data_IF_347389634419
#
_entry.id   IF_347389634419
#
_cell.length_a   1.000
_cell.length_b   1.000
_cell.length_c   1.000
_cell.angle_alpha   90.00
_cell.angle_beta   90.00
_cell.angle_gamma   90.00
#
_symmetry.space_group_name_H-M   'P 1'
#
loop_
_entity.id
_entity.type
_entity.pdbx_description
1 polymer ?
#
# COMPACT_ATOMS: atom_id res chain seq x y z
N UNK A 1 18.31 37.01 -23.38
CA UNK A 1 18.84 36.96 -22.02
C UNK A 1 18.13 35.11 -21.85
N UNK A 2 19.66 33.98 -22.21
CA UNK A 2 18.99 32.89 -21.86
C UNK A 2 18.35 32.91 -20.51
N UNK A 3 16.88 32.41 -20.29
CA UNK A 3 16.66 32.41 -19.10
C UNK A 3 17.09 31.09 -18.17
N UNK A 4 18.01 30.85 -17.66
CA UNK A 4 18.65 30.05 -16.76
C UNK A 4 17.43 28.96 -16.11
N UNK A 5 17.10 27.92 -16.62
CA UNK A 5 16.00 26.97 -16.44
C UNK A 5 16.46 26.70 -15.07
N UNK A 6 15.87 27.34 -14.03
CA UNK A 6 16.07 26.33 -13.01
C UNK A 6 15.41 25.16 -12.98
N UNK A 7 16.14 24.21 -11.95
CA UNK A 7 15.88 22.46 -11.52
C UNK A 7 14.57 23.13 -10.70
N UNK A 8 13.62 21.77 -10.85
CA UNK A 8 12.18 21.41 -10.37
C UNK A 8 12.10 20.36 -9.42
N UNK A 9 11.90 20.87 -8.25
CA UNK A 9 11.26 19.76 -7.81
C UNK A 9 10.44 19.09 -8.24
N UNK A 10 10.02 17.84 -7.96
CA UNK A 10 8.61 17.40 -8.40
C UNK A 10 8.61 16.35 -6.70
N UNK A 11 7.60 16.92 -6.27
CA UNK A 11 7.11 16.18 -4.87
C UNK A 11 6.51 14.65 -4.91
N UNK A 12 6.70 13.67 -4.27
CA UNK A 12 5.98 12.55 -4.19
C UNK A 12 4.68 12.70 -4.37
N UNK A 13 3.54 13.52 -4.17
CA UNK A 13 2.28 13.95 -4.29
C UNK A 13 1.35 14.20 -6.01
N UNK A 14 2.78 15.09 -6.37
CA UNK A 14 2.85 15.46 -7.83
C UNK A 14 3.17 14.25 -8.86
N UNK A 15 3.91 13.23 -8.18
CA UNK A 15 4.25 12.43 -9.53
C UNK A 15 3.31 11.33 -9.12
N UNK A 16 2.14 10.96 -7.68
CA UNK A 16 1.41 10.07 -8.02
C UNK A 16 -0.21 10.48 -8.19
N UNK A 17 0.46 11.61 -8.57
CA UNK A 17 -0.67 12.43 -9.57
C UNK A 17 -0.55 12.06 -11.24
N UNK A 18 0.32 12.04 -11.34
CA UNK A 18 1.10 12.05 -12.99
C UNK A 18 0.43 10.52 -13.06
N UNK A 19 1.07 9.49 -12.22
CA UNK A 19 0.45 8.24 -12.46
C UNK A 19 -1.07 7.95 -12.54
N UNK A 20 -1.74 8.48 -11.48
CA UNK A 20 -3.09 7.68 -11.19
C UNK A 20 -3.78 8.78 -12.47
N UNK A 21 -3.36 10.01 -13.10
CA UNK A 21 -3.91 10.72 -14.30
C UNK A 21 -3.16 9.94 -15.90
N UNK A 22 -2.53 8.79 -15.57
CA UNK A 22 -1.82 8.63 -16.90
C UNK A 22 -1.30 9.46 -17.81
N UNK A 23 -0.75 10.23 -17.23
CA UNK A 23 0.14 11.21 -17.64
C UNK A 23 1.49 10.63 -18.60
N UNK A 24 2.05 11.63 -19.46
CA UNK A 24 3.09 11.36 -19.61
C UNK A 24 4.32 11.71 -18.91
N UNK A 25 5.42 11.05 -18.30
CA UNK A 25 6.61 11.07 -18.12
C UNK A 25 8.06 9.99 -18.38
N UNK A 26 8.67 10.69 -18.75
CA UNK A 26 10.11 9.80 -18.81
C UNK A 26 10.69 10.14 -17.26
N UNK A 27 11.43 8.92 -17.12
CA UNK A 27 11.76 8.99 -15.97
C UNK A 27 13.55 8.56 -16.38
N UNK A 28 14.48 9.14 -15.57
CA UNK A 28 15.58 8.96 -15.41
C UNK A 28 16.15 8.16 -14.17
N UNK A 29 16.45 6.66 -14.05
CA UNK A 29 16.44 6.15 -12.42
C UNK A 29 17.98 6.20 -12.95
N UNK A 30 18.77 7.37 -11.40
CA UNK A 30 20.26 6.80 -11.44
C UNK A 30 20.89 6.27 -10.49
N UNK A 31 19.63 5.41 -9.45
CA UNK A 31 20.20 4.49 -8.94
C UNK A 31 21.10 3.15 -9.24
N UNK A 32 21.91 2.32 -8.37
CA UNK A 32 22.28 1.61 -8.71
C UNK A 32 21.66 0.25 -9.68
N UNK A 33 22.03 -0.65 -10.69
CA UNK A 33 21.12 -1.55 -11.31
C UNK A 33 20.61 -2.64 -10.41
N UNK A 34 21.24 -2.64 -9.33
CA UNK A 34 20.31 -3.73 -8.22
C UNK A 34 19.22 -2.96 -7.79
N UNK A 35 19.42 -1.98 -7.05
CA UNK A 35 17.68 -1.08 -6.59
C UNK A 35 17.22 -1.13 -7.70
N UNK A 36 17.53 -0.65 -8.80
CA UNK A 36 16.50 -0.03 -10.05
C UNK A 36 15.62 -1.83 -10.20
N UNK A 37 16.20 -2.43 -10.20
CA UNK A 37 15.72 -4.27 -10.88
C UNK A 37 14.95 -4.49 -9.13
N UNK A 38 15.32 -3.96 -8.67
CA UNK A 38 14.08 -4.42 -7.36
C UNK A 38 13.33 -4.14 -7.55
N UNK A 39 12.92 -2.76 -7.58
CA UNK A 39 11.67 -2.00 -7.91
C UNK A 39 12.25 -0.54 -8.24
N UNK A 40 10.93 0.14 -9.35
CA UNK A 40 11.49 0.90 -9.71
C UNK A 40 9.80 1.86 -9.67
N UNK A 41 9.95 3.17 -10.54
CA UNK A 41 8.61 4.10 -10.30
C UNK A 41 7.96 2.78 -11.98
N UNK A 42 6.35 2.87 -11.73
CA UNK A 42 5.83 2.39 -13.35
C UNK A 42 4.29 2.77 -13.27
N UNK A 43 3.95 2.67 -14.06
CA UNK A 43 2.75 3.50 -14.61
C UNK A 43 2.28 3.61 -15.88
N UNK A 44 1.09 3.52 -16.80
CA UNK A 44 0.71 3.95 -17.76
C UNK A 44 1.03 5.76 -18.20
N UNK A 45 1.53 5.48 -19.02
CA UNK A 45 2.28 6.79 -19.23
C UNK A 45 3.52 6.95 -19.32
N UNK A 46 4.52 6.32 -17.97
CA UNK A 46 5.40 6.11 -17.80
C UNK A 46 6.77 5.31 -18.37
N UNK A 47 7.80 6.28 -19.21
CA UNK A 47 8.80 5.59 -19.99
C UNK A 47 10.11 5.34 -18.75
N UNK A 48 10.45 4.45 -18.71
CA UNK A 48 12.03 4.34 -17.18
C UNK A 48 13.16 3.89 -18.00
N UNK A 49 14.50 4.49 -17.84
CA UNK A 49 15.42 3.68 -17.88
C UNK A 49 16.38 4.00 -17.11
N UNK A 50 17.53 2.83 -16.71
CA UNK A 50 18.36 3.35 -15.62
C UNK A 50 19.97 3.49 -16.36
N UNK A 51 20.25 4.43 -15.67
CA UNK A 51 21.66 4.85 -16.14
C UNK A 51 22.22 5.45 -14.62
N UNK A 52 23.67 4.46 -13.86
CA UNK A 52 23.62 4.54 -12.87
C UNK A 52 24.41 6.02 -13.12
N UNK A 53 24.40 6.86 -11.50
CA UNK A 53 25.14 7.58 -11.39
C UNK A 53 26.55 8.12 -11.48
N UNK A 54 27.45 6.97 -11.45
CA UNK A 54 29.05 6.94 -11.16
C UNK A 54 29.31 6.72 -12.72
N UNK A 55 27.98 6.10 -13.69
CA UNK A 55 28.51 6.71 -15.57
C UNK A 55 28.04 7.59 -15.35
N UNK A 56 27.78 8.78 -14.99
CA UNK A 56 27.09 9.79 -15.15
C UNK A 56 28.22 11.37 -14.90
N UNK A 57 29.08 10.72 -14.13
CA UNK A 57 30.19 11.89 -13.32
C UNK A 57 30.51 12.48 -14.46
N UNK A 58 30.99 12.23 -15.37
CA UNK A 58 32.61 12.58 -16.04
C UNK A 58 31.51 13.09 -17.55
N UNK A 59 29.73 13.52 -17.78
CA UNK A 59 29.28 13.44 -18.66
C UNK A 59 27.63 12.82 -18.67
N UNK A 60 26.94 13.87 -19.13
CA UNK A 60 25.49 12.94 -19.36
C UNK A 60 25.17 12.95 -20.87
N UNK A 61 26.05 12.79 -21.64
CA UNK A 61 25.66 12.49 -23.45
C UNK A 61 24.77 11.11 -23.61
N UNK A 62 25.60 10.05 -22.39
CA UNK A 62 24.79 8.91 -22.68
C UNK A 62 23.24 8.60 -22.36
N UNK A 63 23.18 9.52 -21.15
CA UNK A 63 21.08 9.76 -21.25
C UNK A 63 20.52 11.05 -21.97
N UNK A 64 21.36 11.84 -22.36
CA UNK A 64 20.52 12.79 -23.49
C UNK A 64 20.40 12.10 -25.04
N UNK A 65 21.19 11.24 -25.30
CA UNK A 65 21.03 10.28 -26.31
C UNK A 65 19.86 9.23 -26.09
N UNK A 66 19.30 9.18 -25.05
CA UNK A 66 18.19 8.24 -24.65
C UNK A 66 16.80 8.69 -24.45
N UNK A 67 16.91 9.97 -24.18
CA UNK A 67 16.20 11.08 -23.06
C UNK A 67 14.95 11.56 -24.86
N UNK A 68 14.44 11.45 -24.70
CA UNK A 68 13.07 11.82 -25.90
C UNK A 68 13.25 13.58 -25.75
N UNK A 69 13.40 14.11 -26.80
CA UNK A 69 13.14 15.73 -27.04
C UNK A 69 11.90 16.18 -26.83
N UNK A 70 11.79 17.36 -25.94
CA UNK A 70 10.16 18.03 -25.86
C UNK A 70 9.40 17.01 -24.80
N UNK A 71 9.81 16.11 -24.11
CA UNK A 71 9.55 15.25 -23.00
C UNK A 71 9.47 15.83 -21.52
N UNK A 72 8.67 15.72 -20.59
CA UNK A 72 9.07 15.99 -19.31
C UNK A 72 9.71 14.99 -18.71
N UNK A 73 10.95 15.67 -18.02
CA UNK A 73 12.09 14.45 -17.46
C UNK A 73 11.78 13.84 -15.53
N UNK A 74 11.96 13.01 -15.15
CA UNK A 74 11.81 13.15 -14.11
C UNK A 74 12.95 12.60 -13.56
N UNK A 75 14.46 12.70 -12.80
CA UNK A 75 15.51 11.91 -12.22
C UNK A 75 15.14 11.71 -11.20
N UNK A 76 15.85 10.32 -10.64
CA UNK A 76 15.68 10.03 -9.63
C UNK A 76 17.00 9.10 -9.00
N UNK A 77 16.89 9.53 -7.97
CA UNK A 77 18.21 8.40 -7.21
C UNK A 77 17.26 8.27 -5.81
N UNK A 78 18.00 7.31 -4.70
CA UNK A 78 17.69 7.27 -3.62
C UNK A 78 17.38 8.17 -2.22
N UNK A 79 17.89 9.45 -2.53
CA UNK A 79 17.33 10.14 -1.68
C UNK A 79 17.34 11.72 -2.09
N UNK A 80 17.90 12.11 -3.50
CA UNK A 80 18.19 13.54 -4.36
C UNK A 80 19.13 13.86 -4.57
N UNK A 81 20.62 14.00 -3.77
CA UNK A 81 21.22 14.60 -4.00
C UNK A 81 22.06 14.58 -5.60
N UNK A 82 22.43 12.88 -5.95
CA UNK A 82 22.65 12.35 -7.25
C UNK A 82 21.94 12.84 -8.11
N UNK A 83 20.58 12.97 -8.07
CA UNK A 83 19.77 13.43 -9.14
C UNK A 83 19.50 14.81 -9.71
N UNK A 84 19.92 15.47 -8.47
CA UNK A 84 19.68 17.10 -8.70
C UNK A 84 21.06 17.57 -9.42
N UNK A 85 22.32 16.70 -8.83
CA UNK A 85 23.28 16.77 -9.93
C UNK A 85 23.18 16.66 -11.42
N UNK A 86 22.52 15.39 -11.61
CA UNK A 86 22.42 14.88 -12.81
C UNK A 86 21.28 15.62 -13.53
N UNK A 87 19.99 16.00 -13.11
CA UNK A 87 19.04 16.37 -13.83
C UNK A 87 20.10 18.00 -13.98
N UNK A 88 20.79 18.74 -13.11
CA UNK A 88 21.39 20.01 -13.68
C UNK A 88 22.50 19.96 -14.77
N UNK A 89 23.49 19.09 -14.78
CA UNK A 89 23.93 18.29 -16.28
C UNK A 89 22.94 18.65 -17.54
N UNK A 90 21.88 17.77 -17.08
CA UNK A 90 20.87 17.44 -18.29
C UNK A 90 20.58 19.22 -18.70
N UNK A 91 20.51 19.83 -17.71
CA UNK A 91 19.81 21.06 -18.24
C UNK A 91 20.85 21.89 -18.43
N UNK A 92 21.82 22.25 -18.73
CA UNK A 92 23.37 22.82 -18.91
C UNK A 92 23.62 22.29 -20.02
N UNK A 93 23.50 21.14 -20.55
CA UNK A 93 22.91 20.67 -22.14
C UNK A 93 21.72 21.08 -23.11
N UNK A 94 21.06 21.76 -22.27
CA UNK A 94 20.32 22.80 -22.80
C UNK A 94 18.94 22.15 -22.68
N UNK A 95 18.72 21.06 -22.51
CA UNK A 95 17.27 20.67 -22.24
C UNK A 95 16.18 21.37 -21.28
N UNK A 96 14.84 20.91 -21.32
CA UNK A 96 14.20 21.77 -20.50
C UNK A 96 13.39 20.76 -19.71
N UNK A 97 12.17 21.28 -19.13
CA UNK A 97 11.19 20.72 -18.25
C UNK A 97 11.77 19.36 -17.41
N UNK A 98 13.05 19.29 -16.90
CA UNK A 98 13.99 18.58 -15.65
C UNK A 98 13.68 18.72 -14.76
N UNK A 99 12.99 17.67 -14.07
CA UNK A 99 12.75 17.52 -12.83
C UNK A 99 13.42 16.86 -11.93
N UNK A 100 13.78 16.88 -10.57
CA UNK A 100 14.22 15.43 -9.70
C UNK A 100 13.13 15.66 -8.89
N UNK A 101 12.93 14.45 -8.23
CA UNK A 101 11.94 13.53 -7.18
C UNK A 101 12.47 14.52 -5.81
N UNK A 102 11.82 15.35 -4.84
CA UNK A 102 12.26 15.74 -3.51
C UNK A 102 12.10 14.68 -2.27
N UNK A 103 13.26 14.64 -1.81
CA UNK A 103 13.34 13.42 -1.33
C UNK A 103 13.87 11.96 -1.62
N UNK A 104 13.24 11.80 -3.21
CA UNK A 104 13.89 10.73 -3.64
C UNK A 104 12.86 9.70 -3.69
N UNK A 105 13.30 8.02 -3.48
CA UNK A 105 12.86 7.62 -3.36
C UNK A 105 12.16 6.75 -2.11
N UNK A 106 13.08 7.78 -1.56
CA UNK A 106 12.70 7.29 0.03
C UNK A 106 11.40 8.09 0.30
N UNK A 107 10.73 9.11 -0.33
CA UNK A 107 10.10 10.11 0.06
C UNK A 107 8.84 9.58 -0.48
N UNK A 108 8.98 9.03 -2.12
CA UNK A 108 8.09 8.05 -2.45
C UNK A 108 7.60 6.68 -2.24
N UNK A 109 8.75 5.76 -1.59
CA UNK A 109 8.11 4.78 -0.86
C UNK A 109 7.04 5.43 -0.03
N UNK A 110 6.99 6.25 0.44
CA UNK A 110 6.50 7.02 1.84
C UNK A 110 5.17 7.22 1.89
N UNK A 111 5.07 8.10 0.77
CA UNK A 111 3.88 9.11 -0.02
C UNK A 111 2.57 8.59 0.26
N UNK A 112 1.79 8.91 1.26
CA UNK A 112 -0.11 8.20 0.78
C UNK A 112 -0.84 9.11 0.40
N UNK A 113 -0.96 8.84 -0.99
CA UNK A 113 -2.98 10.08 -1.32
C UNK A 113 -4.29 9.13 -0.70
N UNK A 114 -4.55 10.06 -0.61
CA UNK A 114 -6.29 9.92 -0.23
C UNK A 114 -6.60 10.13 -1.34
N UNK A 115 -7.73 8.83 -1.25
CA UNK A 115 -8.76 9.15 -2.20
C UNK A 115 -10.09 8.55 -1.48
N UNK A 116 -11.51 9.43 -2.02
CA UNK A 116 -12.09 8.95 -1.69
C UNK A 116 -13.14 7.70 -2.52
N UNK A 117 -13.79 6.79 -1.72
CA UNK A 117 -14.11 5.62 -2.38
C UNK A 117 -15.31 6.22 -2.26
N UNK A 118 -16.34 6.46 -1.47
CA UNK A 118 -18.02 6.29 -1.62
C UNK A 118 -17.94 6.48 -0.68
N UNK A 119 -19.38 7.05 -0.47
CA UNK A 119 -20.50 7.65 0.88
C UNK A 119 -20.99 6.47 1.11
N UNK A 120 -21.40 6.79 2.57
CA UNK A 120 -21.78 6.24 3.72
C UNK A 120 -23.27 6.25 3.82
N UNK A 121 -24.14 5.15 4.00
CA UNK A 121 -25.68 5.46 4.13
C UNK A 121 -25.93 6.95 5.23
N UNK A 122 -25.06 6.97 6.12
CA UNK A 122 -25.50 7.93 7.06
C UNK A 122 -24.80 9.48 6.85
N UNK A 123 -24.68 9.17 5.84
CA UNK A 123 -23.73 10.89 4.99
C UNK A 123 -22.38 11.04 5.64
N UNK A 124 -21.85 9.74 6.02
CA UNK A 124 -20.34 9.75 6.49
C UNK A 124 -19.70 9.24 4.95
N UNK A 125 -18.76 9.36 5.07
CA UNK A 125 -17.68 8.73 3.58
C UNK A 125 -16.36 7.64 4.24
N UNK A 126 -15.84 7.01 3.11
CA UNK A 126 -14.67 5.98 2.86
C UNK A 126 -13.67 6.73 2.43
N UNK A 127 -12.42 6.85 2.82
CA UNK A 127 -11.50 7.00 2.09
C UNK A 127 -10.46 6.13 1.97
N UNK A 128 -9.93 5.87 0.68
CA UNK A 128 -8.34 4.95 0.73
C UNK A 128 -7.26 6.01 0.68
N UNK A 129 -6.21 5.57 1.63
CA UNK A 129 -4.95 5.83 1.38
C UNK A 129 -3.93 5.21 0.78
N UNK A 130 -3.53 5.54 -1.09
CA UNK A 130 -2.77 4.85 -1.62
C UNK A 130 -1.36 5.05 -0.99
N UNK A 131 -0.45 4.08 -0.63
CA UNK A 131 1.05 4.09 -0.50
C UNK A 131 1.61 3.29 -1.80
N UNK A 132 1.48 3.90 -3.23
CA UNK A 132 1.60 4.03 -3.98
C UNK A 132 3.40 2.78 -4.29
N UNK A 133 4.11 3.80 -3.61
CA UNK A 133 5.47 3.40 -3.55
C UNK A 133 5.85 1.76 -3.62
N UNK A 134 5.22 1.38 -2.35
CA UNK A 134 4.97 0.57 -2.06
C UNK A 134 3.68 -0.95 -2.21
N UNK A 135 2.75 -0.04 -2.48
CA UNK A 135 1.40 -1.03 -2.65
C UNK A 135 0.56 -1.39 -1.61
N UNK A 136 0.67 -0.86 -0.44
CA UNK A 136 -0.04 -0.74 0.66
C UNK A 136 -1.32 0.31 0.69
N UNK A 137 -2.53 -0.25 1.44
CA UNK A 137 -3.71 0.07 1.06
C UNK A 137 -4.35 0.30 2.85
N UNK A 138 -4.57 1.35 3.34
CA UNK A 138 -5.40 1.59 4.51
C UNK A 138 -6.57 2.66 4.60
N UNK A 139 -7.31 2.32 5.27
CA UNK A 139 -8.97 2.96 5.36
C UNK A 139 -9.05 4.65 5.75
N UNK A 140 -9.74 5.50 6.02
CA UNK A 140 -10.49 6.35 7.07
C UNK A 140 -12.18 5.72 6.55
N UNK A 141 -12.57 5.69 7.53
CA UNK A 141 -13.83 5.59 7.41
C UNK A 141 -14.25 6.64 8.65
N UNK A 142 -15.22 7.51 8.22
CA UNK A 142 -15.72 8.64 8.46
C UNK A 142 -16.70 9.21 9.26
N UNK A 143 -17.75 8.94 9.87
CA UNK A 143 -19.24 9.08 10.18
C UNK A 143 -19.46 10.21 11.30
N UNK A 144 -20.46 11.75 11.52
CA UNK A 144 -21.05 12.12 12.28
C UNK A 144 -19.64 12.65 13.27
N UNK A 145 -18.23 13.30 12.68
CA UNK A 145 -17.48 13.99 13.10
C UNK A 145 -16.56 12.92 14.03
N UNK A 146 -16.60 11.64 14.03
CA UNK A 146 -15.67 10.77 14.62
C UNK A 146 -14.98 10.15 13.20
N UNK A 147 -14.06 9.26 13.33
CA UNK A 147 -13.51 8.09 12.57
C UNK A 147 -12.86 7.00 12.88
N UNK A 148 -13.10 6.27 12.18
CA UNK A 148 -12.03 4.89 12.41
C UNK A 148 -10.70 4.71 11.14
N UNK A 149 -9.54 4.34 11.91
CA UNK A 149 -8.41 3.84 10.53
C UNK A 149 -8.28 2.40 10.74
N UNK A 150 -8.34 1.69 9.33
CA UNK A 150 -7.63 0.54 9.47
C UNK A 150 -6.57 -0.09 8.36
N UNK A 151 -5.73 -0.77 9.24
CA UNK A 151 -4.61 -0.66 8.52
C UNK A 151 -3.47 0.14 8.20
N UNK A 152 -2.91 1.08 9.69
CA UNK A 152 -2.56 2.46 9.79
C UNK A 152 -0.83 2.05 9.30
N UNK A 153 -0.73 2.50 8.14
CA UNK A 153 0.94 2.89 8.21
C UNK A 153 1.86 3.68 9.42
N UNK A 154 2.74 3.40 9.50
CA UNK A 154 3.64 4.37 10.46
C UNK A 154 3.61 5.62 10.04
N UNK A 155 3.48 6.43 9.02
CA UNK A 155 3.90 7.83 8.54
C UNK A 155 2.19 8.13 9.22
N UNK A 156 2.53 8.20 10.55
CA UNK A 156 0.94 8.77 11.49
C UNK A 156 0.33 10.14 11.06
N UNK A 157 0.96 10.91 10.82
CA UNK A 157 0.87 12.56 10.41
C UNK A 157 -0.38 12.44 9.10
N UNK A 158 -0.30 11.85 8.11
CA UNK A 158 -0.74 12.22 6.85
C UNK A 158 -2.65 11.60 7.50
N UNK A 159 -3.10 10.66 8.61
CA UNK A 159 -4.33 10.48 8.81
C UNK A 159 -3.88 11.50 10.06
N UNK A 160 -3.44 12.21 10.33
CA UNK A 160 -4.49 13.31 11.21
C UNK A 160 -4.05 14.29 10.72
N UNK A 161 -3.43 14.28 9.65
CA UNK A 161 -3.44 15.99 9.13
C UNK A 161 -4.93 15.21 8.37
N UNK A 162 -5.40 14.36 7.47
CA UNK A 162 -6.55 14.60 6.94
C UNK A 162 -7.61 14.63 7.97
N UNK A 163 -7.59 13.75 9.01
CA UNK A 163 -8.58 13.82 10.08
C UNK A 163 -9.02 15.36 10.28
N UNK A 164 -7.86 16.22 10.60
CA UNK A 164 -7.95 17.79 11.12
C UNK A 164 -9.04 18.71 9.69
N UNK A 165 -8.11 18.08 8.43
CA UNK A 165 -8.71 18.74 7.31
C UNK A 165 -10.33 18.26 7.28
N UNK A 166 -10.61 17.41 7.69
CA UNK A 166 -12.45 16.51 7.39
C UNK A 166 -12.74 17.06 8.81
N UNK A 167 -12.34 17.65 10.06
CA UNK A 167 -12.58 18.40 11.21
C UNK A 167 -13.51 16.68 11.88
N UNK A 168 -12.54 15.78 11.83
CA UNK A 168 -13.29 14.37 12.65
C UNK A 168 -12.05 14.28 13.57
N UNK A 169 -12.55 13.16 14.57
CA UNK A 169 -12.11 12.80 15.89
C UNK A 169 -11.59 11.24 15.55
N UNK A 170 -10.30 10.76 15.34
CA UNK A 170 -10.35 9.63 15.40
C UNK A 170 -10.63 8.55 16.28
N UNK A 171 -11.12 7.97 16.45
CA UNK A 171 -12.06 7.03 17.54
C UNK A 171 -11.18 5.94 17.77
N UNK A 172 -10.63 5.20 16.53
CA UNK A 172 -10.59 3.52 16.20
C UNK A 172 -9.81 3.77 15.51
N UNK A 173 -8.10 2.90 15.79
CA UNK A 173 -7.35 2.38 14.82
C UNK A 173 -7.50 0.87 14.74
N UNK A 174 -7.73 0.08 13.84
CA UNK A 174 -7.92 -1.14 13.73
C UNK A 174 -6.73 -2.04 12.67
N UNK A 175 -6.25 -2.82 13.01
CA UNK A 175 -5.57 -4.21 12.25
C UNK A 175 -5.99 -5.01 11.28
N UNK A 176 -6.20 -5.67 10.07
CA UNK A 176 -6.82 -6.82 9.75
C UNK A 176 -6.39 -8.21 10.36
N UNK A 177 -4.80 -8.27 10.35
CA UNK A 177 -3.94 -8.93 10.80
C UNK A 177 -3.17 -8.41 11.43
N UNK A 178 -1.85 -8.97 12.04
CA UNK A 178 -0.34 -8.68 12.45
C UNK A 178 0.46 -9.21 11.21
N UNK A 179 0.52 -7.16 10.63
CA UNK A 179 1.45 -7.08 9.08
C UNK A 179 2.60 -7.47 9.27
N UNK A 180 3.65 -7.73 8.04
CA UNK A 180 4.74 -8.45 7.99
C UNK A 180 5.85 -7.71 6.43
N UNK A 181 5.07 -6.71 5.74
CA UNK A 181 5.44 -5.96 4.90
C UNK A 181 5.53 -4.63 5.24
N UNK A 182 4.84 -3.86 6.54
CA UNK A 182 4.89 -2.57 7.10
C UNK A 182 5.28 -2.48 8.10
N UNK A 183 5.19 -1.30 8.82
CA UNK A 183 5.14 -1.47 10.24
C UNK A 183 3.96 -0.58 10.45
N UNK A 184 3.09 -0.89 12.00
CA UNK A 184 1.92 -0.50 12.10
C UNK A 184 1.78 0.70 12.12
N UNK A 185 1.13 2.02 12.21
CA UNK A 185 1.33 3.22 13.06
C UNK A 185 0.02 2.81 13.99
N UNK A 186 -1.13 1.74 13.74
CA UNK A 186 -2.31 1.65 14.33
C UNK A 186 -2.32 2.51 15.76
N UNK A 187 -1.23 1.58 16.70
CA UNK A 187 -0.88 1.66 17.96
C UNK A 187 -0.53 3.39 18.22
N UNK A 188 0.62 3.89 17.23
CA UNK A 188 1.19 5.09 17.58
C UNK A 188 -0.28 6.20 17.38
N UNK A 189 -0.56 5.45 16.29
CA UNK A 189 -2.14 6.74 16.18
C UNK A 189 -3.12 6.70 17.39
N UNK A 190 -3.33 5.96 17.65
CA UNK A 190 -4.25 5.68 18.70
C UNK A 190 -3.44 6.53 20.12
N UNK A 191 -1.98 5.60 20.38
CA UNK A 191 -1.73 6.70 21.48
C UNK A 191 -1.72 8.40 21.63
N UNK A 192 -1.55 8.73 20.39
CA UNK A 192 -1.27 10.11 20.04
C UNK A 192 -2.61 10.52 20.17
N UNK A 193 -3.44 10.28 19.52
CA UNK A 193 -5.23 11.06 19.65
C UNK A 193 -5.93 10.14 20.75
N UNK A 194 -5.54 9.37 21.43
CA UNK A 194 -6.39 8.64 22.63
C UNK A 194 -7.72 7.69 21.96
N UNK A 195 -7.60 7.22 20.66
CA UNK A 195 -8.14 6.06 20.40
C UNK A 195 -7.94 5.26 20.71
N UNK A 196 -8.65 3.88 20.46
CA UNK A 196 -8.87 2.42 20.96
C UNK A 196 -7.83 2.40 20.18
N UNK A 197 -7.03 1.22 19.92
CA UNK A 197 -6.31 0.40 19.37
C UNK A 197 -6.54 -0.90 19.23
N UNK A 198 -7.52 -1.62 18.27
CA UNK A 198 -8.09 -3.06 17.81
C UNK A 198 -7.06 -4.28 17.11
N UNK A 199 -6.93 -5.15 17.64
CA UNK A 199 -6.02 -6.24 16.41
C UNK A 199 -6.90 -7.77 16.59
N UNK A 200 -6.47 -8.92 16.33
CA UNK A 200 -7.13 -9.70 16.24
C UNK A 200 -6.39 -10.90 17.56
N UNK A 201 -6.85 -11.19 17.83
CA UNK A 201 -5.90 -11.88 19.50
C UNK A 201 -5.41 -13.44 19.14
N UNK A 202 -6.00 -13.65 18.23
CA UNK A 202 -4.66 -14.70 17.25
C UNK A 202 -3.63 -14.83 16.83
N UNK A 203 -3.41 -13.51 16.23
CA UNK A 203 -2.31 -12.39 16.19
C UNK A 203 -1.56 -12.11 17.03
N UNK A 204 -1.68 -12.10 18.09
CA UNK A 204 -1.81 -10.67 19.29
C UNK A 204 -1.46 -11.90 20.20
N UNK A 205 -0.69 -13.01 20.30
CA UNK A 205 -0.42 -13.73 21.38
C UNK A 205 0.78 -13.42 21.86
N UNK A 206 1.61 -13.07 21.25
CA UNK A 206 3.27 -12.56 22.10
C UNK A 206 3.57 -10.95 22.16
N UNK A 207 2.77 -10.16 21.93
CA UNK A 207 2.85 -8.79 21.74
C UNK A 207 3.22 -8.14 23.10
N UNK A 208 3.73 -7.26 22.86
CA UNK A 208 4.01 -6.89 24.55
C UNK A 208 3.41 -5.34 24.78
N UNK A 209 2.74 -5.29 24.43
CA UNK A 209 1.34 -3.90 24.45
C UNK A 209 0.11 -4.32 24.91
N UNK A 210 -0.87 -3.50 25.17
CA UNK A 210 -2.52 -3.13 25.58
C UNK A 210 -2.72 -2.99 23.99
N UNK A 211 -4.02 -4.00 23.55
CA UNK A 211 -4.82 -3.90 22.41
C UNK A 211 -6.65 -4.31 23.00
N UNK A 212 -7.38 -3.59 22.30
CA UNK A 212 -8.87 -3.80 22.25
C UNK A 212 -8.75 -5.12 21.05
N UNK A 213 -9.72 -5.79 21.51
CA UNK A 213 -9.48 -7.47 20.93
C UNK A 213 -10.21 -7.49 19.89
N UNK A 214 -10.25 -7.55 18.48
CA UNK A 214 -10.84 -7.68 17.47
C UNK A 214 -11.44 -9.26 16.86
N UNK A 215 -12.88 -9.47 17.55
CA UNK A 215 -12.97 -10.35 17.84
C UNK A 215 -14.30 -10.37 17.06
N UNK A 216 -15.02 -11.46 15.77
CA UNK A 216 -15.94 -11.92 15.17
C UNK A 216 -17.27 -11.23 15.78
N UNK A 217 -18.62 -10.85 15.29
CA UNK A 217 -19.41 -10.53 15.69
C UNK A 217 -19.54 -9.05 16.89
N UNK A 218 -18.53 -8.69 17.24
CA UNK A 218 -18.19 -7.62 17.38
C UNK A 218 -18.81 -6.19 16.84
N UNK A 219 -19.44 -5.21 16.93
CA UNK A 219 -20.14 -4.01 16.47
C UNK A 219 -18.96 -2.83 17.08
N UNK A 220 -18.39 -2.23 16.00
CA UNK A 220 -17.47 -0.80 16.48
C UNK A 220 -17.88 0.15 15.73
N UNK A 221 -18.50 1.23 17.09
CA UNK A 221 -19.45 1.72 16.03
C UNK A 221 -18.72 3.02 15.61
N UNK A 222 -18.72 3.93 14.80
CA UNK A 222 -18.66 5.55 14.72
C UNK A 222 -19.35 6.49 14.31
N UNK A 223 -18.98 7.49 14.97
CA UNK A 223 -20.26 8.55 15.11
C UNK A 223 -21.20 8.23 16.13
N UNK A 224 -22.25 8.75 16.08
CA UNK A 224 -23.84 8.79 16.91
C UNK A 224 -24.91 8.61 16.36
N UNK A 225 -24.69 7.42 15.07
CA UNK A 225 -25.62 7.01 14.30
C UNK A 225 -25.27 5.95 13.24
N UNK A 226 -24.65 5.05 13.57
CA UNK A 226 -23.89 3.98 13.33
C UNK A 226 -23.63 3.64 11.79
N UNK A 227 -22.19 3.55 12.04
CA UNK A 227 -22.03 2.72 10.85
C UNK A 227 -21.27 1.44 11.53
N UNK A 228 -21.57 0.33 11.28
CA UNK A 228 -21.66 -0.90 12.00
C UNK A 228 -19.54 -1.00 11.12
N UNK A 229 -18.74 -1.52 11.88
CA UNK A 229 -17.49 -2.11 11.51
C UNK A 229 -17.32 -3.23 12.00
N UNK A 230 -18.61 -4.24 11.13
CA UNK A 230 -18.33 -5.86 11.52
C UNK A 230 -17.12 -6.78 11.11
N UNK A 231 -16.49 -7.05 12.47
CA UNK A 231 -15.47 -8.12 11.80
C UNK A 231 -15.83 -9.46 11.92
N UNK A 232 -15.47 -10.04 10.50
CA UNK A 232 -15.64 -11.16 10.17
C UNK A 232 -14.42 -11.97 10.25
N UNK A 233 -14.36 -13.17 11.02
CA UNK A 233 -13.05 -14.13 10.57
C UNK A 233 -12.92 -14.75 9.44
N UNK A 234 -11.72 -14.58 8.94
CA UNK A 234 -11.56 -14.53 7.82
C UNK A 234 -9.77 -14.97 7.58
N UNK A 235 -9.18 -16.56 8.52
CA UNK A 235 -8.04 -16.79 8.67
C UNK A 235 -7.67 -17.11 7.37
N UNK A 236 -6.54 -17.02 6.71
CA UNK A 236 -5.46 -17.79 5.90
C UNK A 236 -4.11 -17.18 5.78
N UNK A 237 -4.26 -16.04 5.20
CA UNK A 237 -3.38 -15.13 5.21
C UNK A 237 -2.22 -15.08 6.74
N UNK A 238 -3.01 -14.80 7.64
CA UNK A 238 -2.81 -15.44 8.87
C UNK A 238 -3.80 -16.07 10.17
N UNK A 239 -3.55 -16.97 10.77
CA UNK A 239 -4.43 -17.54 11.55
C UNK A 239 -5.45 -16.36 12.23
N UNK A 240 -5.03 -15.27 12.52
CA UNK A 240 -5.83 -14.16 12.79
C UNK A 240 -6.50 -12.97 12.11
N UNK A 241 -6.21 -13.34 10.92
CA UNK A 241 -6.81 -12.45 9.77
C UNK A 241 -8.30 -12.29 9.82
N UNK A 242 -8.64 -11.15 9.85
CA UNK A 242 -10.05 -10.79 9.97
C UNK A 242 -10.15 -9.23 8.82
N UNK A 243 -11.32 -9.82 8.49
CA UNK A 243 -12.01 -8.69 7.33
C UNK A 243 -13.10 -7.42 8.06
N UNK A 244 -13.79 -6.69 7.47
CA UNK A 244 -14.43 -5.88 8.22
C UNK A 244 -15.60 -5.83 6.93
N UNK A 245 -16.87 -5.83 7.44
CA UNK A 245 -17.66 -4.89 6.54
C UNK A 245 -18.26 -3.68 7.46
N UNK A 246 -18.34 -3.02 6.42
CA UNK A 246 -18.52 -1.18 6.95
C UNK A 246 -19.68 -0.95 5.93
N UNK A 247 -20.74 -0.76 6.83
CA UNK A 247 -22.04 -0.02 6.34
C UNK A 247 -22.94 -0.76 5.26
N UNK A 248 -22.48 -2.17 5.69
CA UNK A 248 -23.06 -3.14 4.81
C UNK A 248 -23.08 -3.73 3.29
N UNK A 249 -22.13 -2.46 3.11
CA UNK A 249 -21.55 -2.38 1.24
C UNK A 249 -20.19 -2.37 1.36
N UNK A 250 -19.54 -1.82 1.89
CA UNK A 250 -17.85 -2.40 1.86
C UNK A 250 -17.17 -3.07 2.44
N UNK A 251 -16.73 -4.51 1.88
CA UNK A 251 -15.70 -5.64 2.68
C UNK A 251 -14.14 -4.89 2.46
N UNK A 252 -13.69 -4.68 3.76
CA UNK A 252 -12.40 -4.34 3.77
C UNK A 252 -11.60 -6.13 3.73
N UNK A 253 -10.96 -6.56 3.09
CA UNK A 253 -10.40 -8.11 3.12
C UNK A 253 -9.08 -8.12 3.64
N UNK A 254 -8.35 -7.29 4.32
CA UNK A 254 -6.98 -7.17 4.23
C UNK A 254 -6.47 -7.86 3.57
N UNK A 255 -5.50 -8.63 3.63
CA UNK A 255 -4.09 -9.87 2.97
C UNK A 255 -5.23 -11.20 2.20
N UNK A 256 -6.34 -11.34 2.53
CA UNK A 256 -7.15 -12.43 2.00
C UNK A 256 -7.75 -12.52 0.65
N UNK A 257 -8.15 -11.74 -0.03
CA UNK A 257 -8.54 -11.46 -1.37
C UNK A 257 -8.07 -10.04 -1.74
N UNK A 258 -7.47 -9.69 -2.94
CA UNK A 258 -7.39 -8.68 -3.81
C UNK A 258 -7.55 -8.61 -5.01
N UNK A 259 -7.77 -7.44 -5.83
CA UNK A 259 -8.49 -7.63 -7.18
C UNK A 259 -7.99 -8.52 -7.92
N UNK A 260 -6.99 -8.48 -8.23
CA UNK A 260 -6.23 -9.61 -9.50
C UNK A 260 -5.28 -10.79 -8.71
N UNK A 261 -5.70 -10.78 -7.40
CA UNK A 261 -4.95 -11.75 -6.97
C UNK A 261 -5.18 -11.93 -5.22
N UNK A 262 -5.05 -13.26 -4.66
CA UNK A 262 -5.66 -13.58 -3.41
C UNK A 262 -4.57 -13.87 -2.59
N UNK A 263 -4.23 -13.82 -1.11
CA UNK A 263 -3.60 -13.75 -0.28
C UNK A 263 -2.22 -14.84 -0.18
N UNK A 264 -1.44 -14.55 0.31
CA UNK A 264 -0.24 -15.90 0.79
C UNK A 264 -0.09 -16.46 1.97
N UNK A 265 -0.22 -17.62 2.56
CA UNK A 265 -0.61 -18.08 4.15
C UNK A 265 1.07 -18.34 4.39
N UNK A 266 2.15 -17.92 3.72
CA UNK A 266 3.31 -18.36 4.49
C UNK A 266 4.27 -17.47 4.96
N UNK A 267 4.03 -16.42 5.32
CA UNK A 267 4.43 -15.06 6.02
C UNK A 267 4.98 -15.16 7.53
N UNK A 268 4.47 -16.24 7.98
CA UNK A 268 4.47 -16.55 9.22
C UNK A 268 5.06 -18.45 9.51
N UNK A 269 5.50 -19.03 8.28
CA UNK A 269 5.83 -19.77 8.28
C UNK A 269 4.83 -21.11 8.52
N UNK A 270 3.48 -21.11 7.98
CA UNK A 270 2.73 -21.75 8.34
C UNK A 270 1.67 -22.20 7.22
N UNK A 271 2.14 -22.22 5.69
CA UNK A 271 1.63 -21.98 4.45
C UNK A 271 1.26 -23.43 4.55
N UNK A 272 1.40 -24.72 4.95
CA UNK A 272 1.03 -25.76 4.83
C UNK A 272 -0.32 -26.19 5.69
N UNK A 273 0.00 -25.45 7.10
CA UNK A 273 -1.59 -25.27 8.32
C UNK A 273 -2.56 -24.44 7.78
N UNK A 274 -1.93 -23.51 7.45
CA UNK A 274 -3.03 -21.62 6.51
C UNK A 274 -4.10 -22.10 5.45
N UNK A 275 -3.27 -23.03 4.52
CA UNK A 275 -3.90 -22.90 3.30
C UNK A 275 -5.10 -23.11 2.76
N UNK A 276 -5.80 -24.68 3.98
CA UNK A 276 -6.88 -25.06 4.54
C UNK A 276 -8.37 -24.05 4.91
N UNK A 277 -7.51 -23.29 5.40
CA UNK A 277 -8.24 -21.88 6.29
C UNK A 277 -8.62 -20.78 4.87
N UNK A 278 -7.18 -20.22 4.03
CA UNK A 278 -7.45 -19.88 3.22
C UNK A 278 -8.28 -19.99 2.32
N UNK A 279 -8.50 -21.27 1.48
CA UNK A 279 -8.88 -22.03 0.72
C UNK A 279 -10.90 -21.56 1.20
N UNK A 280 -11.14 -22.69 2.67
CA UNK A 280 -12.38 -21.79 3.10
C UNK A 280 -12.90 -20.89 3.27
N UNK A 281 -11.91 -19.77 3.92
CA UNK A 281 -12.49 -18.49 3.43
C UNK A 281 -12.90 -17.87 2.20
N UNK A 282 -11.93 -18.32 1.35
CA UNK A 282 -12.62 -17.56 -0.04
C UNK A 282 -13.39 -18.54 -0.73
N UNK A 283 -13.77 -19.95 -0.56
CA UNK A 283 -14.54 -20.75 -1.32
C UNK A 283 -16.00 -21.07 -0.62
N UNK A 284 -16.09 -20.54 0.34
CA UNK A 284 -17.12 -20.99 1.38
C UNK A 284 -17.51 -19.48 2.21
N UNK A 285 -16.76 -19.07 2.93
CA UNK A 285 -17.26 -18.23 3.84
C UNK A 285 -17.46 -16.87 2.42
N UNK A 286 -16.71 -16.13 1.93
CA UNK A 286 -16.77 -15.05 1.18
C UNK A 286 -18.09 -15.67 0.11
N UNK A 287 -18.20 -16.65 -0.44
CA UNK A 287 -19.57 -17.02 -0.97
C UNK A 287 -20.76 -17.00 -0.25
N UNK A 288 -20.83 -17.07 1.02
CA UNK A 288 -21.82 -16.82 1.78
C UNK A 288 -22.51 -14.81 1.70
N UNK A 289 -21.36 -14.11 1.45
CA UNK A 289 -21.88 -12.43 1.25
C UNK A 289 -22.59 -12.16 0.56
N UNK A 290 -23.08 -11.46 0.45
CA UNK A 290 -23.67 -10.40 -0.85
C UNK A 290 -22.57 -10.37 -1.65
N UNK A 291 -23.24 -10.64 -2.71
CA UNK A 291 -22.36 -10.20 -4.30
C UNK A 291 -21.46 -8.69 -4.87
N UNK A 292 -22.89 -8.19 -4.47
CA UNK A 292 -22.79 -6.62 -4.72
C UNK A 292 -21.68 -5.64 -3.50
N UNK A 293 -21.44 -6.41 -3.10
CA UNK A 293 -20.02 -5.50 -1.90
C UNK A 293 -19.41 -5.58 -2.24
N UNK A 294 -18.38 -3.88 -2.25
CA UNK A 294 -17.43 -3.74 -2.71
C UNK A 294 -16.09 -3.93 -1.88
N UNK A 295 -15.25 -4.48 -2.39
CA UNK A 295 -13.84 -5.15 -2.12
C UNK A 295 -13.22 -3.79 -1.53
N UNK A 296 -12.32 -3.86 -0.49
CA UNK A 296 -11.59 -3.36 -0.28
C UNK A 296 -10.41 -3.61 0.41
N UNK A 297 -9.09 -4.23 -0.71
CA UNK A 297 -8.04 -4.56 -0.10
C UNK A 297 -6.71 -3.90 0.79
N UNK A 298 -6.60 -4.82 1.68
CA UNK A 298 -5.15 -3.78 2.26
C UNK A 298 -3.60 -4.03 1.40
N UNK A 299 -3.93 -4.69 0.37
CA UNK A 299 -2.30 -4.08 -0.67
C UNK A 299 -3.02 -4.50 -2.32
N UNK A 300 -2.69 -3.34 -3.06
CA UNK A 300 -2.38 -4.23 -4.47
C UNK A 300 -1.12 -4.89 -5.60
N UNK A 301 -1.04 -4.68 -6.41
CA UNK A 301 0.28 -5.54 -7.07
C UNK A 301 0.29 -4.85 -8.28
N UNK A 302 -0.56 -4.05 -9.06
CA UNK A 302 -0.01 -3.34 -10.31
C UNK A 302 -1.36 -2.08 -10.31
N UNK A 303 0.03 -0.65 -10.77
CA UNK A 303 -1.19 -0.49 -10.63
C UNK A 303 -2.53 0.05 -11.86
N UNK A 304 -2.64 -1.07 -12.60
CA UNK A 304 -3.73 -1.37 -13.35
C UNK A 304 -5.01 -1.64 -12.89
N UNK A 305 -4.80 -2.20 -11.36
CA UNK A 305 -5.89 -2.69 -10.56
C UNK A 305 -6.39 -1.15 -9.52
N UNK A 306 -5.88 -0.07 -10.11
CA UNK A 306 -6.18 1.50 -9.64
C UNK A 306 -7.41 1.90 -10.66
N UNK A 307 -8.89 2.35 -10.60
CA UNK A 307 -9.84 2.57 -10.99
C UNK A 307 -9.75 3.70 -11.23
N UNK A 308 -10.95 4.49 -12.03
CA UNK A 308 -10.54 5.88 -12.70
C UNK A 308 -10.13 6.99 -11.34
N UNK A 309 -10.98 6.98 -10.59
CA UNK A 309 -10.87 7.64 -9.24
C UNK A 309 -9.47 7.87 -8.47
N UNK A 310 -8.41 6.33 -8.70
CA UNK A 310 -7.80 6.38 -8.13
C UNK A 310 -7.58 5.01 -7.17
N UNK A 311 -8.64 4.86 -6.53
CA UNK A 311 -8.88 3.49 -5.49
C UNK A 311 -9.02 2.24 -6.14
N UNK A 312 -8.24 1.27 -5.62
CA UNK A 312 -8.19 -0.08 -5.59
C UNK A 312 -9.70 -0.71 -4.65
N UNK A 313 -10.36 -1.13 -5.74
CA UNK A 313 -11.59 -1.48 -5.35
C UNK A 313 -12.49 -2.46 -6.46
N UNK A 314 -13.27 -3.87 -5.79
CA UNK A 314 -14.30 -3.84 -7.58
C UNK A 314 -15.58 -4.77 -6.54
N UNK A 315 -16.50 -4.84 -7.18
CA UNK A 315 -17.51 -5.54 -6.54
C UNK A 315 -17.05 -7.31 -6.17
N UNK A 316 -17.77 -7.72 -4.90
CA UNK A 316 -17.33 -8.94 -4.79
C UNK A 316 -17.61 -10.29 -6.03
N UNK A 317 -18.31 -10.12 -6.65
CA UNK A 317 -19.83 -10.18 -8.01
C UNK A 317 -18.69 -10.41 -9.34
N UNK A 318 -17.66 -9.34 -9.25
CA UNK A 318 -16.75 -9.16 -10.43
C UNK A 318 -15.57 -10.40 -10.15
N UNK A 319 -15.14 -9.58 -8.88
CA UNK A 319 -14.18 -10.54 -8.04
C UNK A 319 -14.18 -12.30 -8.67
N UNK A 320 -15.76 -12.93 -8.36
CA UNK A 320 -15.37 -14.29 -8.52
C UNK A 320 -15.70 -14.70 -10.12
N UNK A 321 -16.07 -13.66 -10.49
CA UNK A 321 -16.10 -14.03 -12.24
C UNK A 321 -14.70 -13.85 -13.04
N UNK A 322 -13.88 -12.81 -12.38
CA UNK A 322 -12.37 -12.06 -12.76
C UNK A 322 -11.51 -12.93 -12.25
N UNK A 323 -10.93 -13.02 -11.00
CA UNK A 323 -9.90 -13.19 -10.13
C UNK A 323 -8.87 -14.34 -10.28
N UNK A 324 -8.05 -14.66 -10.91
CA UNK A 324 -7.97 -16.14 -11.24
C UNK A 324 -7.44 -17.24 -9.91
N UNK A 325 -7.48 -16.34 -8.79
CA UNK A 325 -7.04 -17.02 -7.74
C UNK A 325 -8.30 -17.54 -7.18
N UNK A 326 -9.40 -17.14 -7.14
CA UNK A 326 -10.99 -17.85 -6.93
C UNK A 326 -11.40 -18.67 -8.02
N UNK A 327 -11.00 -18.91 -8.91
CA UNK A 327 -11.16 -19.95 -9.99
C UNK A 327 -10.23 -20.93 -10.39
N UNK A 328 -9.90 -21.21 -9.24
CA UNK A 328 -9.04 -22.58 -9.44
C UNK A 328 -9.76 -23.49 -8.60
N UNK A 329 -10.29 -24.46 -9.69
CA UNK A 329 -11.24 -25.51 -9.45
C UNK A 329 -10.75 -26.94 -8.78
N UNK A 330 -9.33 -27.11 -8.77
CA UNK A 330 -8.94 -28.50 -8.30
C UNK A 330 -8.27 -27.93 -7.23
N UNK A 331 -8.26 -28.33 -5.92
CA UNK A 331 -7.69 -27.85 -4.35
C UNK A 331 -6.40 -28.17 -3.92
N UNK A 332 -5.91 -29.36 -4.98
CA UNK A 332 -4.51 -29.86 -5.18
C UNK A 332 -3.29 -28.32 -5.63
N UNK A 333 -4.03 -28.16 -6.77
CA UNK A 333 -3.78 -27.17 -7.59
C UNK A 333 -3.68 -25.84 -6.81
N UNK A 334 -4.47 -25.37 -6.46
CA UNK A 334 -4.64 -24.50 -5.30
C UNK A 334 -3.60 -24.26 -4.25
N UNK A 335 -3.51 -25.61 -3.91
CA UNK A 335 -2.60 -25.51 -2.80
C UNK A 335 -0.77 -25.26 -3.32
N UNK A 336 -0.85 -25.55 -4.43
CA UNK A 336 0.65 -25.50 -4.81
C UNK A 336 1.31 -24.23 -4.99
N UNK A 337 -0.46 -23.44 -6.00
CA UNK A 337 0.21 -22.04 -6.14
C UNK A 337 0.42 -21.64 -4.71
N UNK A 338 -0.81 -21.82 -3.73
CA UNK A 338 -0.41 -20.67 -2.68
C UNK A 338 0.89 -21.36 -1.56
N UNK A 339 1.34 -21.96 -1.63
CA UNK A 339 2.23 -22.45 -1.17
C UNK A 339 4.23 -23.02 -1.66
N UNK A 340 4.18 -23.16 -3.28
CA UNK A 340 5.08 -23.63 -3.73
C UNK A 340 5.64 -22.79 -4.95
N UNK A 341 4.66 -21.81 -5.51
CA UNK A 341 4.43 -20.83 -6.44
C UNK A 341 4.73 -19.32 -6.20
N UNK A 342 4.84 -19.06 -4.83
CA UNK A 342 5.32 -17.84 -4.39
C UNK A 342 6.45 -16.95 -4.41
N UNK A 343 5.83 -15.50 -4.52
CA UNK A 343 7.30 -14.58 -4.93
C UNK A 343 7.79 -14.73 -3.34
N UNK A 344 9.22 -14.33 -3.50
CA UNK A 344 10.10 -14.31 -2.48
C UNK A 344 9.31 -13.22 -1.17
N UNK A 345 9.51 -13.54 0.15
CA UNK A 345 9.51 -13.05 0.68
C UNK A 345 9.60 -11.78 1.01
N UNK A 346 8.86 -10.16 1.59
CA UNK A 346 9.05 -9.02 1.97
C UNK A 346 10.28 -9.25 2.21
N UNK A 347 11.18 -8.09 2.57
CA UNK A 347 12.42 -7.58 2.85
C UNK A 347 11.80 -7.46 4.51
N UNK A 348 13.03 -7.73 5.46
CA UNK A 348 12.86 -7.50 6.63
C UNK A 348 11.51 -7.58 7.61
N UNK A 349 10.66 -8.76 6.78
CA UNK A 349 9.31 -9.42 7.65
C UNK A 349 9.45 -9.92 8.62
N UNK A 350 10.75 -10.33 8.99
CA UNK A 350 10.83 -10.76 10.65
C UNK A 350 10.79 -10.04 11.40
N UNK A 351 11.99 -9.25 11.34
CA UNK A 351 12.21 -7.52 11.59
C UNK A 351 10.66 -6.81 12.06
N UNK A 352 9.90 -7.00 10.77
CA UNK A 352 8.73 -5.93 11.00
C UNK A 352 7.93 -6.67 11.97
N UNK A 353 7.47 -8.08 11.55
CA UNK A 353 6.77 -8.78 12.60
C UNK A 353 7.23 -8.54 14.12
N UNK A 354 8.64 -8.82 14.32
CA UNK A 354 8.46 -8.07 15.73
C UNK A 354 8.26 -6.99 16.42
N UNK A 355 8.80 -5.54 15.34
CA UNK A 355 8.20 -4.48 15.63
C UNK A 355 7.00 -4.38 16.26
N UNK A 356 6.15 -4.66 15.06
CA UNK A 356 4.65 -5.03 15.35
C UNK A 356 4.45 -5.74 16.25
N UNK A 357 4.95 -6.65 16.91
CA UNK A 357 4.59 -7.06 18.31
C UNK A 357 5.61 -6.29 19.72
N UNK A 358 6.10 -5.32 19.52
CA UNK A 358 6.63 -4.36 20.45
C UNK A 358 7.62 -5.37 20.96
N UNK A 359 8.27 -5.84 20.39
CA UNK A 359 9.55 -6.38 20.41
C UNK A 359 10.88 -5.94 20.08
N UNK A 360 10.47 -5.50 19.46
CA UNK A 360 11.79 -3.93 18.55
C UNK A 360 11.30 -2.83 18.76
N UNK A 361 12.42 -1.55 18.76
CA UNK A 361 12.06 -0.27 18.56
C UNK A 361 13.10 0.07 17.84
N UNK A 362 13.42 0.02 16.19
CA UNK A 362 14.77 -0.14 15.42
C UNK A 362 14.24 1.67 15.17
N UNK A 363 15.00 2.00 14.74
CA UNK A 363 14.98 3.90 14.77
C UNK A 363 14.15 4.17 13.45
N UNK A 364 14.30 5.54 13.47
CA UNK A 364 13.50 5.74 11.70
C UNK A 364 14.12 4.80 10.44
N UNK A 365 15.20 5.52 10.50
CA UNK A 365 16.36 5.01 9.03
C UNK A 365 16.01 3.28 8.88
N UNK A 366 16.37 2.62 9.88
CA UNK A 366 15.87 1.68 10.15
C UNK A 366 14.97 0.79 9.96
N UNK A 367 13.67 1.84 10.21
CA UNK A 367 12.13 1.31 10.21
C UNK A 367 12.09 1.62 8.64
N UNK A 368 12.70 2.69 8.47
CA UNK A 368 12.27 3.07 6.51
C UNK A 368 13.17 2.00 5.54
N UNK A 369 14.59 1.38 6.16
CA UNK A 369 14.99 0.62 5.14
C UNK A 369 14.34 -0.51 5.33
N UNK A 370 13.58 -1.16 6.47
CA UNK A 370 13.14 -2.62 6.96
C UNK A 370 11.65 -2.67 5.24
N UNK A 371 11.24 -1.35 5.31
CA UNK A 371 10.20 -1.31 4.84
C UNK A 371 10.52 -1.24 2.98
N UNK A 372 11.85 -0.96 2.49
CA UNK A 372 12.02 -0.32 1.19
C UNK A 372 11.51 -1.92 0.47
N UNK A 373 11.24 -1.30 -1.12
CA UNK A 373 11.11 -2.08 -1.65
C UNK A 373 9.51 -2.35 -2.58
N UNK A 374 8.93 -3.49 -3.26
CA UNK A 374 7.86 -3.49 -4.13
C UNK A 374 7.23 -4.61 -2.87
N UNK A 375 5.57 -4.29 -3.23
CA UNK A 375 4.47 -5.08 -2.61
C UNK A 375 5.33 -6.83 -2.56
N UNK A 376 5.03 -7.66 -2.04
CA UNK A 376 5.38 -9.18 -1.97
C UNK A 376 4.37 -10.12 -1.17
N UNK A 377 2.93 -9.53 -0.87
CA UNK A 377 1.62 -9.87 0.02
C UNK A 377 0.95 -10.52 -1.07
N UNK A 378 0.84 -10.34 -2.35
CA UNK A 378 -0.20 -10.68 -3.33
C UNK A 378 0.55 -12.53 -3.99
N UNK A 379 -0.16 -13.07 -4.33
CA UNK A 379 0.53 -14.05 -5.54
C UNK A 379 0.29 -13.65 -6.87
N UNK A 380 1.15 -13.22 -7.67
CA UNK A 380 1.27 -13.00 -8.91
C UNK A 380 1.72 -14.38 -10.08
N UNK A 381 0.46 -14.31 -10.66
CA UNK A 381 0.70 -14.63 -12.05
C UNK A 381 1.62 -14.15 -12.99
N UNK A 382 2.71 -15.12 -13.46
CA UNK A 382 3.98 -14.93 -13.90
C UNK A 382 3.39 -14.81 -15.28
#
# INVERSE_FOLDING_TARGET
>A
MLTTSQIQPMTAKELTRFIINKQDLFILDVRNKIDFNNWKIEGKGIEVINIPYFDLLDGVDAALEQIPVGKKVLVVCAKEGSSIFVAQQIIEAGRSEIFYLEGGMKSWSEHLEPVKVGDLTDGGSIYQFIRIGKGCLSYMIISHGEAAVVDTARMTEVYESFAQEQHVQIRHTLDTHLHADHISGGRLLAEQVGAAYWLPPKDATEVKYNYERLEEGLVIPVGNTQIDIQPIYSPGHTIGSTSFIVDGRYLLTGDILFIDSIGRPDLAGKAEDWVGDLHDTLYNRYKELPDDLIVLPAHFGKISELGANGSASASLAELYLNNPGLNIEDEAEFRYQVTKHLPPQPHAYQEIRQTNMGKMEPSEEEQRDMEMGPNRCAIHDK
#
